data_IF_085039852712
#
_entry.id   IF_085039852712
#
_cell.length_a   1.000
_cell.length_b   1.000
_cell.length_c   1.000
_cell.angle_alpha   90.00
_cell.angle_beta   90.00
_cell.angle_gamma   90.00
#
_symmetry.space_group_name_H-M   'P 1'
#
loop_
_entity.id
_entity.type
_entity.pdbx_description
1 polymer ?
#
# COMPACT_ATOMS: atom_id res chain seq x y z
N UNK A 1 -20.87 22.58 -1.19
CA UNK A 1 -19.54 23.08 -0.78
C UNK A 1 -19.30 22.32 0.79
N UNK A 2 -18.68 21.21 0.26
CA UNK A 2 -17.66 20.25 1.64
C UNK A 2 -16.85 20.95 2.66
N UNK A 3 -17.14 21.96 2.69
CA UNK A 3 -16.38 22.58 4.10
C UNK A 3 -15.94 21.70 5.03
N UNK A 4 -16.09 20.53 5.51
CA UNK A 4 -15.93 19.58 6.46
C UNK A 4 -14.70 18.89 6.56
N UNK A 5 -14.21 18.69 5.01
CA UNK A 5 -13.18 17.60 4.49
C UNK A 5 -12.09 18.42 4.61
N UNK A 6 -12.13 19.99 3.95
CA UNK A 6 -10.58 20.05 4.80
C UNK A 6 -10.08 19.88 6.00
N UNK A 7 -10.68 20.11 7.29
CA UNK A 7 -10.07 19.50 8.20
C UNK A 7 -9.79 17.45 8.59
N UNK A 8 -10.44 17.17 7.23
CA UNK A 8 -10.53 16.11 7.55
C UNK A 8 -8.72 15.40 6.51
N UNK A 9 -7.94 16.01 6.00
CA UNK A 9 -7.23 15.28 5.13
C UNK A 9 -5.47 15.83 6.37
N UNK A 10 -5.25 16.48 7.31
CA UNK A 10 -4.34 16.34 8.10
C UNK A 10 -4.29 15.28 8.75
N UNK A 11 -5.56 14.72 9.59
CA UNK A 11 -6.41 13.45 10.01
C UNK A 11 -5.69 12.30 9.12
N UNK A 12 -6.17 11.97 8.14
CA UNK A 12 -6.16 11.56 7.26
C UNK A 12 -4.66 11.13 6.81
N UNK A 13 -3.62 12.51 6.92
CA UNK A 13 -2.77 12.17 6.40
C UNK A 13 -1.78 11.13 7.71
N UNK A 14 -2.19 11.36 8.75
CA UNK A 14 -1.47 11.52 10.26
C UNK A 14 -1.90 9.86 10.07
N UNK A 15 -3.25 9.06 9.62
CA UNK A 15 -3.79 7.94 9.68
C UNK A 15 -3.00 7.10 8.65
N UNK A 16 -2.53 7.57 7.57
CA UNK A 16 -1.79 6.92 6.57
C UNK A 16 -0.56 6.89 6.94
N UNK A 17 0.37 7.31 7.49
CA UNK A 17 1.56 7.55 8.20
C UNK A 17 1.99 6.65 9.20
N UNK A 18 0.80 6.53 9.81
CA UNK A 18 0.75 5.56 10.78
C UNK A 18 0.66 4.22 10.92
N UNK A 19 -0.70 3.91 9.46
CA UNK A 19 -1.08 2.42 8.76
C UNK A 19 0.43 1.78 7.95
N UNK A 20 1.15 2.51 7.28
CA UNK A 20 2.40 2.31 6.66
C UNK A 20 3.48 1.53 7.81
N UNK A 21 3.41 2.60 9.02
CA UNK A 21 4.72 1.99 10.09
C UNK A 21 3.92 1.15 10.80
N UNK A 22 2.83 0.99 10.56
CA UNK A 22 1.76 -0.51 11.44
C UNK A 22 2.52 -2.10 10.61
N UNK A 23 1.82 -1.25 9.61
CA UNK A 23 2.28 -2.51 7.97
C UNK A 23 4.04 -2.63 8.06
N UNK A 24 4.61 -1.54 8.11
CA UNK A 24 6.29 -2.07 7.81
C UNK A 24 6.73 -2.63 8.89
N UNK A 25 5.93 -2.30 10.17
CA UNK A 25 6.95 -3.25 11.53
C UNK A 25 6.38 -4.70 11.27
N UNK A 26 5.11 -4.48 11.34
CA UNK A 26 4.24 -5.94 11.13
C UNK A 26 4.94 -6.84 10.25
N UNK A 27 5.00 -6.57 9.01
CA UNK A 27 6.02 -7.18 7.88
C UNK A 27 7.62 -7.74 8.78
N UNK A 28 8.16 -7.00 9.14
CA UNK A 28 9.73 -7.19 10.03
C UNK A 28 9.11 -7.97 11.39
N UNK A 29 8.37 -7.76 11.98
CA UNK A 29 8.56 -8.71 13.16
C UNK A 29 7.74 -10.08 13.07
N UNK A 30 6.76 -9.85 12.05
CA UNK A 30 5.93 -11.34 12.03
C UNK A 30 5.04 -11.62 13.28
N UNK A 31 4.87 -10.50 13.99
CA UNK A 31 3.87 -10.14 15.54
C UNK A 31 2.96 -10.00 15.54
N UNK A 32 1.46 -10.27 15.88
CA UNK A 32 0.15 -9.78 16.06
C UNK A 32 0.58 -8.43 16.86
N UNK A 33 -0.18 -7.36 16.59
CA UNK A 33 0.07 -6.14 17.50
C UNK A 33 -0.91 -5.78 18.97
N UNK A 34 -1.68 -7.30 18.87
CA UNK A 34 -2.37 -7.23 19.69
C UNK A 34 -2.21 -7.74 20.84
N UNK A 35 -1.87 -9.32 20.46
CA UNK A 35 -1.58 -10.77 21.25
C UNK A 35 0.23 -10.61 21.56
N UNK A 36 0.99 -10.18 20.31
CA UNK A 36 2.08 -10.28 20.29
C UNK A 36 2.83 -12.03 20.05
N UNK A 37 1.28 -12.78 19.60
CA UNK A 37 1.97 -14.02 19.22
C UNK A 37 2.66 -13.73 17.08
N UNK A 38 2.96 -15.05 17.21
CA UNK A 38 3.64 -14.89 15.36
C UNK A 38 2.42 -14.86 14.65
N UNK A 39 2.60 -13.94 13.35
CA UNK A 39 1.84 -14.49 12.46
C UNK A 39 2.29 -15.09 11.26
N UNK A 40 0.91 -15.23 10.06
CA UNK A 40 1.49 -15.55 9.02
C UNK A 40 1.28 -14.67 7.89
N UNK A 41 2.22 -13.65 7.37
CA UNK A 41 2.51 -12.75 6.37
C UNK A 41 2.10 -13.11 5.20
N UNK A 42 1.14 -12.57 4.39
CA UNK A 42 1.07 -13.36 3.16
C UNK A 42 0.46 -12.22 2.02
N UNK A 43 1.50 -12.47 0.78
CA UNK A 43 0.97 -11.54 -0.19
C UNK A 43 -0.52 -12.19 -0.99
N UNK A 44 -1.32 -11.56 -1.17
CA UNK A 44 -3.23 -11.91 -2.06
C UNK A 44 -3.25 -11.19 -3.20
N UNK A 45 -3.11 -12.19 -4.38
CA UNK A 45 -3.74 -11.90 -5.90
C UNK A 45 -5.04 -11.44 -6.25
N UNK A 46 -5.64 -10.82 -6.76
CA UNK A 46 -7.00 -10.40 -7.04
C UNK A 46 -7.76 -11.93 -7.56
N UNK A 47 -6.98 -12.65 -8.17
CA UNK A 47 -7.68 -14.02 -8.39
C UNK A 47 -7.37 -14.87 -7.41
N UNK A 48 -6.79 -14.82 -6.14
CA UNK A 48 -7.04 -15.77 -5.04
C UNK A 48 -8.69 -15.91 -4.43
N UNK A 49 -9.46 -17.15 -4.21
CA UNK A 49 -10.72 -17.26 -3.85
C UNK A 49 -10.38 -17.33 -2.23
N UNK A 50 -10.52 -16.02 -1.70
CA UNK A 50 -11.42 -15.74 -0.55
C UNK A 50 -12.52 -15.61 -0.15
N UNK A 51 -13.15 -16.72 0.32
CA UNK A 51 -14.42 -16.60 0.43
C UNK A 51 -15.00 -15.33 1.46
N UNK A 52 -14.31 -14.47 2.20
CA UNK A 52 -14.89 -13.16 3.18
C UNK A 52 -14.17 -11.85 2.81
N UNK A 53 -13.20 -12.00 1.54
CA UNK A 53 -13.16 -10.71 0.77
C UNK A 53 -14.17 -10.74 -0.52
N UNK A 54 -14.81 -9.48 -0.49
CA UNK A 54 -15.26 -8.78 -1.66
C UNK A 54 -14.19 -8.43 -3.13
N UNK A 55 -14.51 -9.37 -4.21
CA UNK A 55 -13.82 -8.89 -5.57
C UNK A 55 -12.92 -7.38 -5.24
N UNK A 56 -11.57 -7.40 -5.25
CA UNK A 56 -10.81 -6.49 -5.42
C UNK A 56 -10.08 -6.16 -6.39
N UNK A 57 -9.14 -5.14 -6.80
CA UNK A 57 -7.91 -4.99 -7.52
C UNK A 57 -6.83 -4.80 -7.20
N UNK A 58 -5.67 -5.29 -7.69
CA UNK A 58 -4.23 -5.22 -7.51
C UNK A 58 -3.94 -5.92 -6.16
N UNK A 59 -2.52 -5.77 -5.59
CA UNK A 59 -2.04 -6.41 -4.89
C UNK A 59 -2.22 -6.39 -3.60
N UNK A 60 -2.72 -7.52 -2.06
CA UNK A 60 -2.57 -7.21 -1.00
C UNK A 60 -2.11 -7.49 0.38
N UNK A 61 -1.21 -6.90 0.73
CA UNK A 61 -1.09 -7.95 1.61
C UNK A 61 -2.25 -8.02 3.16
N UNK A 62 -1.91 -9.26 3.58
CA UNK A 62 -2.60 -9.71 4.49
C UNK A 62 -1.74 -10.82 5.40
N UNK A 63 -2.79 -10.56 6.55
CA UNK A 63 -1.87 -11.12 8.09
C UNK A 63 -2.96 -11.66 9.04
N UNK A 64 -2.55 -12.89 9.05
CA UNK A 64 -3.49 -13.70 10.14
C UNK A 64 -2.77 -14.01 11.18
N UNK A 65 -3.26 -13.81 12.50
CA UNK A 65 -3.31 -14.24 13.56
C UNK A 65 -4.12 -15.25 14.30
N UNK A 66 -3.20 -16.41 13.91
CA UNK A 66 -3.90 -17.82 14.81
C UNK A 66 -4.40 -17.73 16.48
N UNK A 67 -3.69 -16.86 17.08
CA UNK A 67 -3.98 -16.82 18.33
C UNK A 67 -5.05 -15.61 18.84
N UNK A 68 -5.22 -14.49 18.01
CA UNK A 68 -6.92 -14.34 17.76
C UNK A 68 -7.90 -14.20 16.72
N UNK A 69 -7.51 -15.14 16.22
CA UNK A 69 -8.36 -15.75 14.93
C UNK A 69 -9.37 -14.69 14.37
N UNK A 70 -7.62 -13.48 14.05
CA UNK A 70 -7.72 -12.34 13.13
C UNK A 70 -7.75 -12.15 12.22
N UNK A 71 -7.81 -11.41 11.27
CA UNK A 71 -7.49 -11.10 9.63
C UNK A 71 -7.21 -9.73 9.54
N UNK A 72 -6.06 -8.95 8.91
CA UNK A 72 -6.40 -7.87 8.54
C UNK A 72 -5.75 -7.80 7.01
N UNK A 73 -5.96 -6.66 6.18
CA UNK A 73 -5.17 -6.62 4.90
C UNK A 73 -4.98 -5.02 4.69
N UNK A 74 -4.08 -4.99 3.47
CA UNK A 74 -3.85 -3.23 2.93
C UNK A 74 -3.20 -3.87 1.66
N UNK A 75 -3.94 -2.55 0.62
CA UNK A 75 -3.54 -2.58 -0.42
C UNK A 75 -2.47 -2.34 -0.78
N UNK A 76 -1.01 -3.18 -1.46
CA UNK A 76 0.16 -2.80 -1.93
C UNK A 76 0.49 -1.19 -1.71
N UNK A 77 -0.42 -0.95 -2.74
CA UNK A 77 -0.18 0.98 -3.42
C UNK A 77 -0.94 2.00 -1.72
N UNK A 78 -1.37 1.24 -0.78
CA UNK A 78 -1.99 2.19 0.17
C UNK A 78 -0.71 2.49 1.51
N UNK A 79 0.62 1.29 0.84
CA UNK A 79 1.62 1.79 1.51
C UNK A 79 2.05 2.90 1.44
N UNK A 80 2.53 3.38 0.28
CA UNK A 80 3.42 4.25 -0.33
C UNK A 80 2.47 5.66 -0.45
N UNK A 81 1.18 5.51 0.26
CA UNK A 81 0.72 7.45 0.30
C UNK A 81 1.05 8.01 0.73
N UNK A 82 1.51 7.90 1.79
CA UNK A 82 2.78 9.09 2.89
C UNK A 82 3.90 9.45 2.26
N UNK A 83 4.30 8.59 0.72
CA UNK A 83 5.57 8.92 0.19
C UNK A 83 5.76 10.60 -0.07
N UNK A 84 6.76 11.42 0.14
CA UNK A 84 6.24 12.51 -0.27
C UNK A 84 6.05 12.80 -1.35
N UNK A 85 7.04 12.22 -2.47
CA UNK A 85 6.34 12.06 -3.79
C UNK A 85 5.18 11.97 -4.25
N UNK A 86 4.90 11.03 -3.67
CA UNK A 86 3.44 10.60 -4.16
C UNK A 86 2.13 11.40 -3.87
N UNK A 87 2.62 12.28 -2.60
CA UNK A 87 1.87 13.51 -2.07
C UNK A 87 2.08 14.44 -3.14
N UNK A 88 3.22 14.89 -3.73
CA UNK A 88 3.35 16.03 -4.92
C UNK A 88 2.60 15.54 -6.30
N UNK A 89 2.56 14.05 -6.26
CA UNK A 89 2.00 13.83 -7.79
C UNK A 89 0.40 14.32 -7.64
N UNK A 90 0.29 13.17 -6.78
CA UNK A 90 -1.67 13.46 -6.04
C UNK A 90 -2.08 14.81 -6.25
N UNK A 91 -1.25 15.55 -5.97
CA UNK A 91 -1.42 17.17 -5.46
C UNK A 91 -1.66 18.10 -6.22
N UNK A 92 -0.54 17.49 -8.31
CA UNK A 92 -0.30 18.19 -9.28
C UNK A 92 -1.04 17.23 -10.26
N UNK A 93 -1.94 16.59 -10.10
CA UNK A 93 -3.29 15.62 -10.72
C UNK A 93 -3.79 15.03 -10.26
N UNK A 94 -5.07 16.03 -9.80
CA UNK A 94 -6.37 16.01 -9.23
C UNK A 94 -7.10 14.64 -9.70
N UNK A 95 -6.94 14.12 -11.22
CA UNK A 95 -7.66 13.24 -11.49
C UNK A 95 -6.72 11.65 -11.96
N UNK A 96 -5.42 11.52 -10.91
CA UNK A 96 -5.08 10.44 -11.07
C UNK A 96 -5.72 9.00 -10.99
N UNK A 97 -5.45 8.22 -11.63
CA UNK A 97 -5.67 6.47 -10.90
C UNK A 97 -4.06 5.39 -10.60
N UNK A 98 -4.75 5.01 -9.72
CA UNK A 98 -4.00 3.51 -9.51
C UNK A 98 -3.74 2.59 -10.50
N UNK A 99 -2.55 2.28 -11.04
CA UNK A 99 -2.57 1.32 -12.28
C UNK A 99 -2.37 0.35 -11.48
N UNK A 100 -2.95 -1.56 -11.91
CA UNK A 100 -2.69 -2.15 -10.96
C UNK A 100 -1.31 -2.67 -10.57
N UNK A 101 -1.45 -2.68 -9.27
CA UNK A 101 0.29 -3.33 -8.98
C UNK A 101 0.75 -4.69 -9.48
N UNK A 102 2.41 -4.67 -9.17
CA UNK A 102 2.63 -5.72 -9.92
C UNK A 102 3.77 -6.50 -8.94
N UNK A 103 4.44 -7.96 -9.38
CA UNK A 103 5.20 -8.04 -8.35
C UNK A 103 6.28 -8.33 -9.53
N UNK A 104 7.49 -7.77 -9.36
CA UNK A 104 8.85 -7.66 -10.68
C UNK A 104 9.48 -7.38 -9.90
N UNK A 105 10.93 -7.68 -10.77
CA UNK A 105 12.20 -7.25 -10.15
C UNK A 105 12.76 -5.69 -10.17
N UNK A 106 13.53 -5.53 -9.49
CA UNK A 106 14.33 -4.21 -9.37
C UNK A 106 15.70 -4.39 -8.97
N UNK A 107 16.88 -4.34 -9.71
CA UNK A 107 18.06 -4.05 -9.85
C UNK A 107 18.46 -5.35 -9.19
N UNK A 108 17.82 -6.56 -9.30
CA UNK A 108 17.93 -7.96 -9.45
C UNK A 108 17.60 -7.99 -7.61
N UNK A 109 16.30 -7.58 -7.22
CA UNK A 109 15.56 -7.96 -6.09
C UNK A 109 14.20 -7.90 -6.54
N UNK A 110 13.28 -8.70 -5.75
CA UNK A 110 12.22 -8.85 -6.24
C UNK A 110 11.42 -8.05 -5.54
N UNK A 111 10.41 -6.80 -6.28
CA UNK A 111 9.72 -5.61 -5.82
C UNK A 111 8.40 -5.68 -5.88
N UNK A 112 7.43 -4.91 -5.48
CA UNK A 112 6.22 -4.44 -5.73
C UNK A 112 6.41 -3.16 -6.92
N UNK A 113 5.86 -2.85 -7.90
CA UNK A 113 6.03 -1.95 -8.73
C UNK A 113 4.68 -1.19 -8.75
N UNK A 114 4.64 -0.05 -8.41
CA UNK A 114 3.02 0.62 -7.73
C UNK A 114 3.17 1.70 -8.95
N UNK A 115 2.03 2.16 -10.09
CA UNK A 115 2.06 3.16 -10.53
C UNK A 115 0.75 3.75 -10.79
N UNK A 116 1.11 5.12 -10.67
CA UNK A 116 0.51 6.27 -10.77
C UNK A 116 0.58 7.23 -11.94
N UNK A 117 -0.96 7.29 -12.66
CA UNK A 117 -1.22 8.06 -13.84
C UNK A 117 -2.14 9.00 -13.47
N UNK A 118 -1.86 10.27 -14.23
CA UNK A 118 -2.89 10.88 -14.80
C UNK A 118 -4.27 10.43 -15.94
N UNK A 119 -4.81 11.13 -15.50
CA UNK A 119 -5.94 10.05 -16.87
C UNK A 119 -6.19 11.56 -18.09
N UNK A 120 -5.50 12.13 -17.20
CA UNK A 120 -5.65 13.63 -18.53
C UNK A 120 -4.56 13.99 -19.40
N UNK A 121 -3.37 13.92 -18.62
CA UNK A 121 -2.05 13.68 -19.21
C UNK A 121 -1.39 12.16 -19.50
N UNK A 122 0.27 12.65 -19.98
CA UNK A 122 0.47 11.43 -20.73
C UNK A 122 1.81 11.02 -18.81
N UNK A 123 1.48 12.12 -18.01
CA UNK A 123 2.15 11.72 -16.75
C UNK A 123 1.80 10.72 -15.82
N UNK A 124 2.82 10.44 -15.46
CA UNK A 124 2.56 9.15 -14.04
C UNK A 124 4.27 9.23 -13.62
N UNK A 125 3.96 8.44 -12.35
CA UNK A 125 4.54 8.53 -11.19
C UNK A 125 4.90 6.22 -10.79
N UNK A 126 6.15 6.00 -11.09
CA UNK A 126 6.11 4.62 -10.98
C UNK A 126 7.07 4.48 -9.66
N UNK A 127 7.02 3.62 -8.62
CA UNK A 127 7.51 3.61 -6.96
C UNK A 127 7.68 1.87 -7.35
N UNK A 128 9.37 1.65 -6.78
CA UNK A 128 9.86 0.41 -6.47
C UNK A 128 9.47 -0.04 -5.12
N UNK A 129 8.86 -0.70 -4.42
CA UNK A 129 8.69 -1.26 -3.07
C UNK A 129 9.88 -2.59 -3.21
N UNK A 130 10.80 -2.84 -2.05
CA UNK A 130 10.91 -3.78 -1.41
C UNK A 130 9.74 -5.06 -0.93
N UNK A 131 9.71 -6.28 -1.58
CA UNK A 131 8.85 -7.05 -1.38
C UNK A 131 9.27 -7.43 0.53
N UNK A 132 10.02 -7.93 0.62
CA UNK A 132 9.90 -7.99 2.06
C UNK A 132 9.86 -7.09 2.87
N UNK A 133 11.00 -6.02 2.56
CA UNK A 133 11.16 -4.79 4.03
C UNK A 133 10.24 -4.16 3.70
N UNK A 134 9.27 -3.90 2.47
CA UNK A 134 8.30 -2.39 2.30
C UNK A 134 9.51 -1.41 2.53
N UNK A 135 10.61 -0.96 1.99
CA UNK A 135 11.11 -0.25 1.62
C UNK A 135 11.41 0.61 0.00
N UNK A 136 11.13 1.70 0.14
CA UNK A 136 11.34 2.30 -1.27
C UNK A 136 12.57 2.11 -1.65
N UNK A 137 12.68 1.59 -3.00
CA UNK A 137 13.81 1.22 -3.73
C UNK A 137 14.17 2.28 -4.73
N UNK A 138 13.60 2.75 -5.17
CA UNK A 138 13.56 3.64 -6.49
C UNK A 138 11.80 4.98 -6.83
N UNK A 139 12.17 5.73 -7.16
CA UNK A 139 10.85 6.61 -7.95
C UNK A 139 11.54 7.55 -9.59
N UNK A 140 10.61 6.85 -9.90
CA UNK A 140 10.14 7.42 -11.77
C UNK A 140 9.28 7.84 -11.98
N UNK A 141 9.37 9.53 -12.35
CA UNK A 141 8.50 10.55 -12.62
C UNK A 141 8.40 10.46 -14.89
N UNK A 142 7.78 10.25 -15.08
CA UNK A 142 7.63 10.39 -16.42
C UNK A 142 6.54 11.48 -16.97
#
# INVERSE_FOLDING_TARGET
ELHGMKAFRPAFQRSMQNATHHWTDMQRRQRCPYCNSSVTVRLLEPNEVFSFLRPWQGLRLAVYCAACDSLYSCYIAGLIWSHSMVQSFMKQHPRWINEPEMLTSYSNQSAFCIRLADVVSTSSLTIFLHEETLQVLATFEE
#
